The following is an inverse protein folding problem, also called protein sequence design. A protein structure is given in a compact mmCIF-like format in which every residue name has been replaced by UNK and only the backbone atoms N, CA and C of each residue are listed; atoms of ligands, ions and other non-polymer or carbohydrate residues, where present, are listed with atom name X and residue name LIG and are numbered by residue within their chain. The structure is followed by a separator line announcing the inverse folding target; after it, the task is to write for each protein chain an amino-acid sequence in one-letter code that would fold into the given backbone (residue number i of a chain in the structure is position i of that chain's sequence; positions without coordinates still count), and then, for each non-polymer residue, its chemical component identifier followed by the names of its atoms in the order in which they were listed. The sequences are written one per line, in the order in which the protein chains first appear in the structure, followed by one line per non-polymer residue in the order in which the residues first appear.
data_IF_755150182422
#
_entry.id   IF_755150182422
#
_cell.length_a   1.000
_cell.length_b   1.000
_cell.length_c   1.000
_cell.angle_alpha   90.00
_cell.angle_beta   90.00
_cell.angle_gamma   90.00
#
_symmetry.space_group_name_H-M   'P 1'
#
loop_
_entity.id
_entity.type
_entity.pdbx_description
1 polymer ?
#
# COMPACT_ATOMS: atom_id res chain seq x y z
N UNK A 1 -20.24 8.27 -1.59
CA UNK A 1 -20.58 8.93 -3.28
C UNK A 1 -21.30 8.11 -3.47
N UNK A 2 -21.76 6.63 -3.35
CA UNK A 2 -22.51 5.71 -4.38
C UNK A 2 -24.02 5.90 -3.39
N UNK A 3 -24.18 5.79 -2.10
CA UNK A 3 -25.77 6.15 -1.51
C UNK A 3 -25.91 7.64 -1.86
N UNK A 4 -25.16 8.38 -1.98
CA UNK A 4 -25.26 9.97 -2.47
C UNK A 4 -25.71 10.18 -3.77
N UNK A 5 -25.80 9.72 -4.78
CA UNK A 5 -25.31 9.66 -6.14
C UNK A 5 -25.03 11.00 -6.59
N UNK A 6 -23.05 10.92 -6.07
CA UNK A 6 -22.18 11.80 -6.38
C UNK A 6 -20.99 11.02 -7.00
N UNK A 7 -21.07 9.94 -7.73
CA UNK A 7 -19.75 8.58 -8.41
C UNK A 7 -19.65 10.19 -9.29
N UNK A 8 -18.24 10.02 -9.65
CA UNK A 8 -17.90 10.50 -10.25
C UNK A 8 -17.60 12.67 -10.66
N UNK A 9 -18.78 12.98 -9.78
CA UNK A 9 -18.97 14.59 -9.52
C UNK A 9 -17.68 14.94 -8.50
N UNK A 10 -17.34 13.76 -7.50
CA UNK A 10 -16.74 14.12 -6.55
C UNK A 10 -15.76 13.04 -6.99
N UNK A 11 -14.00 13.82 -6.86
CA UNK A 11 -12.70 12.71 -6.72
C UNK A 11 -12.45 12.17 -5.28
N UNK A 12 -12.20 10.85 -5.56
CA UNK A 12 -12.16 9.84 -4.40
C UNK A 12 -10.38 9.33 -4.37
N UNK A 13 -9.73 9.71 -3.05
CA UNK A 13 -8.49 9.14 -2.88
C UNK A 13 -8.68 7.91 -1.83
N UNK A 14 -8.45 6.92 -2.49
CA UNK A 14 -8.17 6.12 -1.04
C UNK A 14 -6.72 6.00 -0.47
N UNK A 15 -6.32 4.94 0.53
CA UNK A 15 -5.26 4.66 1.16
C UNK A 15 -5.37 3.37 0.93
N UNK A 16 -4.31 2.71 0.80
CA UNK A 16 -3.72 1.17 0.45
C UNK A 16 -3.98 0.41 -0.87
N UNK A 17 -3.58 -0.50 -0.98
CA UNK A 17 -4.12 -1.14 -2.51
C UNK A 17 -4.31 -2.78 -2.10
N UNK A 18 -5.54 -2.92 -1.58
CA UNK A 18 -6.03 -4.28 -1.40
C UNK A 18 -6.52 -4.83 -2.42
N UNK A 19 -7.01 -5.64 -2.89
CA UNK A 19 -7.66 -6.87 -4.07
C UNK A 19 -9.55 -5.41 -4.15
N UNK A 20 -10.10 -5.65 -3.35
CA UNK A 20 -11.25 -4.24 -3.19
C UNK A 20 -11.30 -2.99 -3.61
N UNK A 21 -9.73 -2.28 -3.06
CA UNK A 21 -9.75 -1.06 -3.38
C UNK A 21 -9.20 -1.17 -4.59
N UNK A 22 -8.30 -2.13 -5.72
CA UNK A 22 -7.64 -2.26 -6.85
C UNK A 22 -9.20 -2.28 -7.64
N UNK A 23 -9.87 -3.37 -6.96
CA UNK A 23 -11.13 -3.38 -7.89
C UNK A 23 -12.11 -2.02 -7.82
N UNK A 24 -12.49 -1.36 -7.03
CA UNK A 24 -12.85 0.33 -6.48
C UNK A 24 -11.87 0.86 -8.04
N UNK A 25 -11.10 0.99 -7.86
CA UNK A 25 -10.19 1.44 -8.80
C UNK A 25 -10.44 1.49 -10.08
N UNK A 26 -11.07 0.30 -10.29
CA UNK A 26 -10.90 -0.39 -11.84
C UNK A 26 -12.15 0.10 -12.32
N UNK A 27 -13.06 0.22 -11.54
CA UNK A 27 -14.81 0.26 -11.32
C UNK A 27 -14.55 1.99 -11.67
N UNK A 28 -13.97 2.61 -11.32
CA UNK A 28 -14.14 4.12 -10.99
C UNK A 28 -15.01 4.59 -10.17
N UNK A 29 -14.87 3.64 -8.71
CA UNK A 29 -15.36 4.11 -7.92
C UNK A 29 -14.35 5.23 -6.72
N UNK A 30 -12.98 4.85 -7.30
CA UNK A 30 -12.01 5.68 -6.86
C UNK A 30 -11.06 5.98 -7.63
N UNK A 31 -10.59 7.36 -7.58
CA UNK A 31 -9.55 7.82 -8.87
C UNK A 31 -8.28 7.51 -8.50
N UNK A 32 -7.63 7.63 -7.09
CA UNK A 32 -6.41 6.59 -6.92
C UNK A 32 -6.31 6.29 -5.39
N UNK A 33 -5.37 5.50 -5.29
CA UNK A 33 -4.46 5.13 -4.70
C UNK A 33 -3.49 5.03 -3.87
N UNK A 34 -3.06 5.86 -2.50
CA UNK A 34 -1.96 5.63 -2.03
C UNK A 34 -1.76 4.47 -1.54
N UNK A 35 -0.75 3.80 -1.96
CA UNK A 35 -0.28 2.56 -1.31
C UNK A 35 0.87 2.33 -0.71
N UNK A 36 0.77 1.45 0.16
CA UNK A 36 2.17 0.85 0.91
C UNK A 36 2.86 -0.01 0.42
N UNK A 37 4.15 -0.37 1.29
CA UNK A 37 4.67 -1.58 1.03
C UNK A 37 4.88 -2.83 2.26
N UNK A 38 3.56 -3.35 2.34
CA UNK A 38 3.20 -4.28 3.73
C UNK A 38 4.51 -5.15 3.66
N UNK A 39 4.55 -5.85 2.34
CA UNK A 39 5.67 -7.06 2.25
C UNK A 39 7.04 -6.50 2.96
N UNK A 40 7.82 -5.67 3.01
CA UNK A 40 8.89 -4.45 3.40
C UNK A 40 8.82 -4.51 4.58
N UNK A 41 7.90 -3.81 5.18
CA UNK A 41 7.44 -3.46 6.09
C UNK A 41 7.92 -4.72 7.56
N UNK A 42 6.70 -5.69 6.77
CA UNK A 42 6.95 -7.07 7.39
C UNK A 42 8.50 -7.51 7.51
N UNK A 43 9.23 -7.46 6.47
CA UNK A 43 10.44 -8.07 6.45
C UNK A 43 11.59 -7.38 7.28
N UNK A 44 11.01 -5.63 6.94
CA UNK A 44 12.26 -5.05 8.04
C UNK A 44 12.02 -5.33 9.18
N UNK A 45 11.26 -5.66 9.56
CA UNK A 45 10.62 -5.48 11.32
C UNK A 45 11.29 -6.99 11.68
N UNK A 46 10.49 -8.00 11.14
CA UNK A 46 11.59 -9.09 11.51
C UNK A 46 12.74 -9.12 11.32
N UNK A 47 13.54 -8.71 10.48
CA UNK A 47 15.32 -8.60 10.84
C UNK A 47 15.40 -7.90 11.47
N UNK A 48 14.94 -6.73 11.80
CA UNK A 48 15.32 -5.49 13.21
C UNK A 48 15.49 -6.19 14.50
N UNK A 49 14.23 -7.04 14.68
CA UNK A 49 13.79 -8.32 15.96
C UNK A 49 15.11 -9.08 16.20
N UNK A 50 15.10 -9.92 14.68
CA UNK A 50 16.69 -10.91 15.23
C UNK A 50 17.65 -10.21 15.36
N UNK A 51 17.97 -9.29 13.95
CA UNK A 51 19.14 -8.36 14.97
C UNK A 51 19.73 -8.19 16.29
N UNK A 52 18.54 -7.51 16.66
CA UNK A 52 18.40 -6.74 18.11
C UNK A 52 18.94 -8.19 18.70
N UNK A 53 17.76 -9.41 18.85
CA UNK A 53 17.98 -10.43 19.93
C UNK A 53 19.76 -10.90 19.24
N UNK A 54 20.37 -10.80 18.43
CA UNK A 54 21.79 -11.16 18.23
C UNK A 54 22.53 -10.48 18.63
N UNK A 55 22.70 -9.22 18.68
CA UNK A 55 23.42 -8.18 19.22
C UNK A 55 23.16 -7.90 20.54
N UNK A 56 22.40 -8.07 21.12
CA UNK A 56 21.59 -7.39 22.44
C UNK A 56 21.97 -5.88 22.36
N UNK A 57 21.54 -5.26 21.00
CA UNK A 57 21.52 -3.72 20.85
C UNK A 57 20.53 -3.38 20.32
N UNK A 58 19.65 -2.25 20.92
CA UNK A 58 18.66 -1.52 20.23
C UNK A 58 19.37 -0.99 18.90
N UNK A 59 17.95 -0.99 18.36
CA UNK A 59 18.00 -0.54 16.83
C UNK A 59 18.89 0.92 16.50
N UNK A 60 19.85 1.05 15.79
CA UNK A 60 20.29 2.60 15.84
C UNK A 60 19.44 3.65 15.08
N UNK A 61 18.26 3.06 14.46
CA UNK A 61 17.26 3.59 14.02
C UNK A 61 16.34 3.12 14.54
N UNK A 62 15.01 4.26 15.38
CA UNK A 62 14.03 3.69 15.77
C UNK A 62 13.01 4.02 15.03
N UNK A 63 13.22 4.95 14.08
CA UNK A 63 12.37 4.94 12.72
C UNK A 63 12.46 4.72 11.35
N UNK A 64 11.81 4.11 10.85
CA UNK A 64 12.20 3.61 9.61
C UNK A 64 11.17 3.75 8.81
N UNK A 65 11.66 4.44 7.28
CA UNK A 65 11.08 4.95 6.14
C UNK A 65 10.43 3.92 5.14
N UNK A 66 9.50 3.40 4.81
CA UNK A 66 8.88 2.53 4.13
C UNK A 66 8.39 3.29 2.79
N UNK A 67 8.45 2.40 1.56
CA UNK A 67 8.17 2.84 0.29
C UNK A 67 6.32 3.49 0.54
N UNK A 68 5.69 4.18 -0.48
CA UNK A 68 4.43 4.78 -0.53
C UNK A 68 4.63 4.97 -2.52
N UNK A 69 3.16 5.00 -3.09
CA UNK A 69 2.71 5.01 -4.68
C UNK A 69 1.70 5.23 -4.62
N UNK A 70 1.56 6.36 -5.48
CA UNK A 70 0.51 6.64 -5.87
C UNK A 70 -0.18 6.15 -7.12
N UNK A 71 -1.04 5.18 -7.11
CA UNK A 71 -1.50 4.02 -8.16
C UNK A 71 -3.08 4.72 -8.93
N UNK A 72 -2.95 4.98 -9.92
CA UNK A 72 -4.15 5.24 -10.13
C UNK A 72 -3.99 4.29 -11.64
N UNK A 73 -5.26 4.48 -12.49
CA UNK A 73 -5.79 3.40 -13.61
C UNK A 73 -4.73 2.98 -14.81
N UNK A 74 -4.02 4.73 -15.16
CA UNK A 74 -3.08 4.52 -15.96
C UNK A 74 -1.70 3.92 -15.55
N UNK A 75 -1.67 3.72 -14.28
CA UNK A 75 0.11 3.40 -13.85
C UNK A 75 -0.31 1.95 -13.64
N UNK A 76 -1.41 1.06 -13.02
CA UNK A 76 -1.64 -0.09 -12.22
C UNK A 76 -1.26 -1.27 -12.96
N UNK A 77 -0.86 -0.87 -14.37
CA UNK A 77 -0.44 -2.71 -14.71
C UNK A 77 1.41 -2.22 -15.07
N UNK A 78 1.60 -1.43 -14.61
CA UNK A 78 3.56 -1.09 -14.58
C UNK A 78 3.93 -2.33 -13.78
N UNK A 79 5.29 -2.88 -14.43
CA UNK A 79 5.81 -3.98 -13.16
C UNK A 79 6.18 -3.14 -11.81
N UNK A 80 6.74 -2.11 -11.88
CA UNK A 80 7.32 -1.83 -10.40
C UNK A 80 5.87 -1.38 -9.50
N UNK A 81 4.43 -1.31 -9.65
CA UNK A 81 3.73 -1.32 -9.23
C UNK A 81 3.13 -2.46 -8.09
N UNK A 82 3.24 -3.54 -8.95
CA UNK A 82 2.75 -4.76 -8.71
C UNK A 82 3.50 -5.05 -7.42
N UNK A 83 4.42 -5.15 -6.76
CA UNK A 83 4.77 -4.69 -5.23
C UNK A 83 3.79 -4.18 -4.55
N UNK A 84 3.50 -3.06 -4.62
CA UNK A 84 2.51 -2.12 -3.95
C UNK A 84 0.86 -2.95 -3.87
N UNK A 85 0.53 -3.46 -4.53
CA UNK A 85 -0.50 -4.23 -4.83
C UNK A 85 -0.95 -5.70 -3.83
N UNK A 86 -1.53 -5.14 -2.87
CA UNK A 86 -2.06 -6.34 -1.79
C UNK A 86 -2.12 -7.64 -2.12
N UNK A 87 -1.74 -8.72 -1.95
CA UNK A 87 -1.92 -10.20 -2.42
C UNK A 87 -3.32 -10.71 -0.84
N UNK A 88 -4.32 -10.99 -1.22
CA UNK A 88 -5.47 -12.09 -0.34
C UNK A 88 -4.93 -13.12 0.00
N UNK A 89 -3.65 -13.54 -0.94
CA UNK A 89 -3.63 -15.05 -0.90
C UNK A 89 -2.09 -15.19 -0.77
N UNK A 90 -1.79 -16.85 -0.31
CA UNK A 90 0.03 -16.92 0.05
C UNK A 90 0.26 -17.28 -0.70
#
# INVERSE_FOLDING_TARGET
MRQAGKQGAVKLVGFDAGPTQVKDLRDKLVDALIAQDPSDIGRIRVQMAVDNLKSQEEPSKKQVKTGLSTVTRDNLQKPELQKYLYKAEC
#
